data_IF_977460586368
#
_entry.id   IF_977460586368
#
_cell.length_a   1.000
_cell.length_b   1.000
_cell.length_c   1.000
_cell.angle_alpha   90.00
_cell.angle_beta   90.00
_cell.angle_gamma   90.00
#
_symmetry.space_group_name_H-M   'P 1'
#
loop_
_entity.id
_entity.type
_entity.pdbx_description
1 polymer ?
#
# COMPACT_ATOMS: atom_id res chain seq x y z
N UNK A 1 -23.25 -1.54 -8.20
CA UNK A 1 -22.52 -0.20 -8.43
C UNK A 1 -23.25 1.17 -9.18
N UNK A 2 -23.42 2.11 -8.17
CA UNK A 2 -23.62 3.55 -8.69
C UNK A 2 -22.65 4.02 -9.71
N UNK A 3 -22.63 4.38 -10.92
CA UNK A 3 -22.02 4.46 -11.72
C UNK A 3 -22.62 6.24 -12.21
N UNK A 4 -23.08 6.82 -11.22
CA UNK A 4 -23.46 8.19 -11.55
C UNK A 4 -22.85 9.19 -10.75
N UNK A 5 -21.83 8.81 -10.00
CA UNK A 5 -21.18 9.97 -9.10
C UNK A 5 -19.57 10.44 -10.24
N UNK A 6 -20.08 12.01 -10.81
CA UNK A 6 -19.30 12.47 -11.85
C UNK A 6 -17.55 11.88 -11.23
N UNK A 7 -16.45 11.30 -12.40
CA UNK A 7 -15.45 11.26 -12.05
C UNK A 7 -14.65 12.24 -10.94
N UNK A 8 -14.23 12.12 -9.87
CA UNK A 8 -13.52 12.86 -9.10
C UNK A 8 -12.72 13.51 -9.75
N UNK A 9 -12.21 14.46 -9.99
CA UNK A 9 -11.41 15.21 -11.45
C UNK A 9 -10.41 15.53 -9.86
N UNK A 10 -9.27 14.50 -10.81
CA UNK A 10 -7.85 13.78 -10.16
C UNK A 10 -7.41 15.15 -9.72
N UNK A 11 -7.27 16.39 -9.44
CA UNK A 11 -7.02 17.62 -8.93
C UNK A 11 -7.46 17.92 -7.84
N UNK A 12 -8.83 17.36 -7.75
CA UNK A 12 -9.72 18.09 -6.02
C UNK A 12 -8.93 16.65 -5.25
N UNK A 13 -8.63 15.58 -5.76
CA UNK A 13 -8.12 14.70 -4.85
C UNK A 13 -6.54 14.64 -4.16
N UNK A 14 -5.68 15.25 -4.84
CA UNK A 14 -4.28 15.64 -5.32
C UNK A 14 -4.28 17.30 -3.82
N UNK A 15 -5.23 18.09 -4.08
CA UNK A 15 -5.70 18.83 -3.52
C UNK A 15 -6.01 18.76 -1.93
N UNK A 16 -6.57 17.81 -1.51
CA UNK A 16 -6.93 17.37 -0.16
C UNK A 16 -5.25 16.60 0.65
N UNK A 17 -5.07 16.28 -0.28
CA UNK A 17 -3.37 15.60 0.62
C UNK A 17 -2.41 16.40 0.47
N UNK A 18 -2.26 17.52 -0.30
CA UNK A 18 -1.72 18.46 -0.39
C UNK A 18 -1.39 19.35 0.78
N UNK A 19 -2.87 19.90 0.97
CA UNK A 19 -3.02 20.58 1.98
C UNK A 19 -2.89 19.76 3.35
N UNK A 20 -2.67 18.68 3.52
CA UNK A 20 -2.42 17.84 4.52
C UNK A 20 -0.77 17.71 4.77
N UNK A 21 0.11 18.51 3.51
CA UNK A 21 1.23 18.04 3.47
C UNK A 21 1.82 16.83 2.94
N UNK A 22 0.71 16.00 2.53
CA UNK A 22 1.08 14.51 2.02
C UNK A 22 0.98 14.37 0.63
N UNK A 23 1.82 13.55 -0.15
CA UNK A 23 1.68 13.28 -1.38
C UNK A 23 1.12 11.58 -1.85
N UNK A 24 0.07 11.33 -2.53
CA UNK A 24 -0.65 11.08 -3.48
C UNK A 24 0.17 9.18 -3.16
N UNK A 25 1.48 9.02 -3.32
CA UNK A 25 2.55 8.36 -2.93
C UNK A 25 2.59 7.50 -1.80
N UNK A 26 2.73 8.99 -0.72
CA UNK A 26 3.44 8.74 0.52
C UNK A 26 1.81 7.95 1.20
N UNK A 27 0.45 8.21 0.46
CA UNK A 27 -0.48 7.79 1.26
C UNK A 27 -0.67 6.47 0.60
N UNK A 28 -0.47 6.29 -0.84
CA UNK A 28 -0.02 4.72 -1.18
C UNK A 28 0.20 3.53 -0.39
N UNK A 29 1.65 4.53 -0.10
CA UNK A 29 3.01 3.46 0.47
C UNK A 29 2.54 3.09 1.95
N UNK A 30 1.71 3.91 2.88
CA UNK A 30 1.05 4.09 4.04
C UNK A 30 0.19 2.63 3.86
N UNK A 31 -0.94 2.97 3.14
CA UNK A 31 -2.05 2.05 2.99
C UNK A 31 -1.32 0.18 2.42
N UNK A 32 -0.59 -0.11 1.66
CA UNK A 32 0.36 -1.16 1.39
C UNK A 32 1.02 -1.37 2.64
N UNK A 33 1.40 -0.82 3.06
CA UNK A 33 2.12 -0.96 4.70
C UNK A 33 1.10 -1.31 5.65
N UNK A 34 0.00 -0.81 6.13
CA UNK A 34 -0.86 -1.35 6.45
C UNK A 34 -1.44 -2.62 6.72
N UNK A 35 -1.63 -3.18 5.37
CA UNK A 35 -2.16 -4.06 4.81
C UNK A 35 -1.30 -4.95 4.68
N UNK A 36 -0.32 -4.85 4.65
CA UNK A 36 1.09 -5.76 4.97
C UNK A 36 0.86 -6.20 6.39
N UNK A 37 0.41 -5.43 7.44
CA UNK A 37 0.81 -6.20 8.52
C UNK A 37 -0.77 -6.60 9.43
N UNK A 38 -1.65 -6.56 8.67
CA UNK A 38 -2.63 -7.46 8.48
C UNK A 38 -3.04 -8.56 8.02
N UNK A 39 -2.12 -8.56 6.86
CA UNK A 39 -2.12 -9.93 5.98
C UNK A 39 -0.63 -11.01 6.12
N UNK A 40 -0.08 -10.53 6.16
CA UNK A 40 1.77 -10.57 5.68
C UNK A 40 1.65 -11.83 4.58
N UNK A 41 0.95 -11.37 3.47
CA UNK A 41 0.71 -12.16 2.66
C UNK A 41 1.16 -11.60 1.12
N UNK A 42 2.10 -11.69 0.41
CA UNK A 42 2.64 -10.85 -0.99
C UNK A 42 2.23 -11.33 -1.68
N UNK A 43 1.61 -12.08 -2.08
CA UNK A 43 0.45 -12.68 -3.34
C UNK A 43 -0.63 -11.53 -2.91
N UNK A 44 -0.82 -11.57 -1.85
CA UNK A 44 -2.20 -10.75 -1.61
C UNK A 44 -1.83 -9.38 -2.06
N UNK A 45 -0.67 -8.67 -1.57
CA UNK A 45 -0.40 -7.56 -1.98
C UNK A 45 -0.01 -7.01 -3.28
N UNK A 46 0.70 -8.40 -4.17
CA UNK A 46 0.88 -7.82 -5.51
C UNK A 46 -1.18 -7.82 -6.02
N UNK A 47 -1.98 -8.62 -5.75
CA UNK A 47 -2.95 -8.93 -6.68
C UNK A 47 -3.76 -7.59 -5.87
N UNK A 48 -4.17 -6.76 -5.03
CA UNK A 48 -4.43 -5.38 -4.60
C UNK A 48 -3.40 -4.37 -5.10
N UNK A 49 -2.72 -4.24 -4.96
CA UNK A 49 -1.47 -2.93 -5.28
C UNK A 49 -1.15 -3.26 -7.03
N UNK A 50 -1.03 -4.19 -6.94
CA UNK A 50 -0.27 -4.44 -8.70
C UNK A 50 1.42 -3.95 -8.58
N UNK A 51 2.04 -4.60 -7.33
CA UNK A 51 3.29 -4.23 -7.40
C UNK A 51 4.13 -5.72 -7.16
N UNK A 52 5.90 -5.42 -7.41
CA UNK A 52 6.50 -6.65 -7.91
C UNK A 52 6.43 -7.81 -6.16
N UNK A 53 6.45 -8.73 -6.39
CA UNK A 53 7.03 -9.62 -5.86
C UNK A 53 7.90 -9.18 -4.82
N UNK A 54 9.55 -8.64 -5.06
CA UNK A 54 10.53 -7.69 -4.39
C UNK A 54 9.74 -6.71 -3.73
N UNK A 55 8.94 -5.72 -3.93
CA UNK A 55 8.29 -4.78 -3.45
C UNK A 55 7.43 -5.14 -2.44
N UNK A 56 6.49 -6.27 -2.16
CA UNK A 56 5.74 -7.25 -1.58
C UNK A 56 6.30 -7.28 -0.83
N UNK A 57 7.03 -8.44 -0.61
CA UNK A 57 8.40 -8.82 0.10
C UNK A 57 9.15 -7.82 0.75
N UNK A 58 9.58 -6.67 0.97
CA UNK A 58 9.87 -5.79 1.01
C UNK A 58 8.57 -4.93 2.85
N UNK A 59 7.66 -4.82 2.31
CA UNK A 59 6.55 -4.30 2.54
C UNK A 59 6.24 -5.39 4.02
N UNK A 60 6.64 -6.65 3.77
CA UNK A 60 5.83 -8.11 4.60
C UNK A 60 7.42 -7.39 5.67
N UNK A 61 8.96 -7.39 5.25
CA UNK A 61 9.59 -7.62 5.95
C UNK A 61 9.58 -6.39 6.98
N UNK A 62 8.81 -5.11 6.76
CA UNK A 62 9.34 -3.91 7.57
C UNK A 62 7.80 -4.09 8.36
N UNK A 63 6.34 -4.45 7.95
CA UNK A 63 5.63 -4.67 8.81
C UNK A 63 5.84 -6.03 9.56
N UNK A 64 6.74 -6.98 9.97
CA UNK A 64 6.96 -8.17 10.15
C UNK A 64 8.65 -8.53 10.59
N UNK A 65 9.17 -7.64 11.07
CA UNK A 65 10.70 -7.33 11.55
C UNK A 65 11.21 -8.82 12.06
N UNK A 66 10.33 -9.15 12.94
CA UNK A 66 10.41 -10.35 13.66
C UNK A 66 10.20 -12.13 12.94
N UNK A 67 9.24 -11.93 11.86
CA UNK A 67 9.36 -13.40 10.91
C UNK A 67 10.26 -13.51 10.13
N UNK A 68 11.07 -12.65 9.95
CA UNK A 68 12.42 -12.73 8.92
C UNK A 68 13.65 -13.37 9.38
N UNK A 69 13.53 -13.65 10.76
CA UNK A 69 15.05 -13.95 11.68
C UNK A 69 15.35 -15.52 11.32
N UNK A 70 14.47 -16.21 10.63
CA UNK A 70 14.86 -18.03 10.65
C UNK A 70 14.48 -18.42 9.26
N UNK A 71 15.92 -17.66 8.66
CA UNK A 71 16.69 -18.94 7.82
C UNK A 71 17.95 -19.57 8.51
N UNK A 72 17.60 -20.82 8.94
CA UNK A 72 18.96 -21.52 9.30
C UNK A 72 19.66 -21.54 8.31
N UNK A 73 20.61 -21.27 8.53
CA UNK A 73 22.28 -21.57 7.45
C UNK A 73 22.63 -23.28 7.01
#
# INVERSE_FOLDING_TARGET
MDLDRPPIHNTRAVEIFVELGLTLQQVRQDRILDEARETADPVHLMRLFGISDTTAMKYIHSAHPHRTTKLPR
#
